data_IF_128697164808
#
_entry.id   IF_128697164808
#
_cell.length_a   1.000
_cell.length_b   1.000
_cell.length_c   1.000
_cell.angle_alpha   90.00
_cell.angle_beta   90.00
_cell.angle_gamma   90.00
#
_symmetry.space_group_name_H-M   'P 1'
#
loop_
_entity.id
_entity.type
_entity.pdbx_description
1 polymer ?
#
# COMPACT_ATOMS: atom_id res chain seq x y z
N UNK A 1 17.59 -21.79 -0.28
CA UNK A 1 17.70 -22.69 -1.52
C UNK A 1 18.70 -23.91 -2.32
N UNK A 2 19.02 -21.93 -2.96
CA UNK A 2 20.13 -22.98 -3.73
C UNK A 2 21.44 -23.43 -3.31
N UNK A 3 22.34 -23.43 -2.51
CA UNK A 3 23.41 -23.87 -1.53
C UNK A 3 22.68 -25.34 -1.49
N UNK A 4 22.30 -25.35 -0.62
CA UNK A 4 21.53 -27.34 -0.30
C UNK A 4 20.98 -27.74 -1.17
N UNK A 5 20.46 -27.29 -2.52
CA UNK A 5 19.48 -28.32 -3.53
C UNK A 5 20.70 -28.56 -4.59
N UNK A 6 21.44 -29.55 -4.81
CA UNK A 6 22.37 -29.57 -6.12
C UNK A 6 21.70 -29.88 -7.26
N UNK A 7 20.50 -29.92 -7.42
CA UNK A 7 19.34 -29.47 -8.94
C UNK A 7 18.42 -28.82 -8.75
N UNK A 8 18.21 -27.76 -8.40
CA UNK A 8 16.87 -26.82 -7.53
C UNK A 8 15.63 -26.70 -8.50
N UNK A 9 16.25 -26.97 -9.84
CA UNK A 9 15.49 -27.09 -10.90
C UNK A 9 14.60 -28.64 -11.24
N UNK A 10 15.10 -29.42 -10.43
CA UNK A 10 14.51 -31.01 -10.28
C UNK A 10 13.43 -31.15 -9.15
N UNK A 11 13.75 -30.25 -8.55
CA UNK A 11 12.42 -30.12 -7.32
C UNK A 11 11.25 -29.96 -7.67
N UNK A 12 9.77 -30.31 -7.44
CA UNK A 12 8.87 -30.23 -7.39
C UNK A 12 8.27 -28.81 -6.72
N UNK A 13 7.61 -27.98 -7.40
CA UNK A 13 7.17 -26.06 -6.78
C UNK A 13 6.92 -26.39 -5.65
N UNK A 14 5.45 -26.91 -5.64
CA UNK A 14 5.07 -27.20 -3.52
C UNK A 14 6.34 -27.67 -2.96
N UNK A 15 7.27 -28.96 -3.14
CA UNK A 15 8.26 -29.60 -2.64
C UNK A 15 9.59 -28.57 -1.98
N UNK A 16 9.48 -27.17 -2.84
CA UNK A 16 10.70 -26.00 -2.79
C UNK A 16 9.88 -25.24 -2.57
N UNK A 17 8.54 -25.03 -2.25
CA UNK A 17 8.09 -23.95 -1.29
C UNK A 17 7.81 -24.82 0.24
N UNK A 18 7.73 -25.89 0.00
CA UNK A 18 7.61 -26.36 1.70
C UNK A 18 8.66 -26.48 2.32
N UNK A 19 10.20 -26.54 1.26
CA UNK A 19 11.36 -26.50 2.01
C UNK A 19 11.85 -25.02 2.49
N UNK A 20 11.61 -24.00 1.51
CA UNK A 20 11.58 -22.38 1.98
C UNK A 20 10.79 -22.21 3.40
N UNK A 21 9.43 -22.43 3.40
CA UNK A 21 8.74 -22.46 4.65
C UNK A 21 9.18 -22.96 5.79
N UNK A 22 9.82 -24.38 5.79
CA UNK A 22 10.41 -24.76 6.93
C UNK A 22 11.78 -24.39 7.33
N UNK A 23 12.59 -24.06 6.24
CA UNK A 23 13.73 -23.03 6.34
C UNK A 23 13.84 -21.96 7.44
N UNK A 24 12.64 -21.11 6.55
CA UNK A 24 12.21 -19.66 7.52
C UNK A 24 11.71 -19.85 8.57
N UNK A 25 10.70 -21.13 9.51
CA UNK A 25 10.81 -21.46 10.44
C UNK A 25 11.42 -22.08 11.70
N UNK A 26 12.25 -22.44 10.97
CA UNK A 26 13.68 -22.93 11.60
C UNK A 26 14.40 -21.44 12.08
N UNK A 27 14.47 -20.76 11.02
CA UNK A 27 15.36 -19.41 11.28
C UNK A 27 14.70 -18.34 12.31
N UNK A 28 13.39 -18.31 12.05
CA UNK A 28 12.23 -16.90 12.50
C UNK A 28 11.55 -17.38 13.72
N UNK A 29 11.16 -18.78 13.56
CA UNK A 29 10.07 -18.97 14.86
C UNK A 29 10.93 -19.27 16.53
N UNK A 30 9.70 -19.63 17.12
CA UNK A 30 10.31 -19.68 18.20
C UNK A 30 10.37 -21.23 18.73
N UNK A 31 9.43 -22.13 17.26
CA UNK A 31 9.84 -23.77 17.84
C UNK A 31 11.46 -23.94 17.65
N UNK A 32 11.35 -25.40 17.95
CA UNK A 32 12.57 -25.91 18.06
C UNK A 32 13.15 -26.83 16.99
N UNK A 33 14.10 -26.22 16.45
CA UNK A 33 14.23 -26.48 15.04
C UNK A 33 14.09 -28.14 14.61
N UNK A 34 14.18 -29.11 15.52
CA UNK A 34 14.27 -30.35 15.64
C UNK A 34 12.63 -30.91 15.09
N UNK A 35 12.01 -29.86 16.01
CA UNK A 35 10.08 -29.92 15.60
C UNK A 35 9.81 -30.04 14.40
N UNK A 36 10.15 -28.68 14.15
CA UNK A 36 9.88 -27.89 12.49
C UNK A 36 10.63 -29.01 11.42
N UNK A 37 11.34 -29.74 11.26
CA UNK A 37 12.15 -30.82 10.62
C UNK A 37 11.16 -31.88 10.74
N UNK A 38 10.58 -32.30 11.43
CA UNK A 38 9.86 -33.04 11.85
C UNK A 38 8.40 -33.04 10.79
N UNK A 39 7.71 -32.13 11.57
CA UNK A 39 6.44 -31.34 10.85
C UNK A 39 6.64 -31.15 9.21
N UNK A 40 7.59 -30.95 8.80
CA UNK A 40 7.99 -30.55 7.67
C UNK A 40 7.77 -32.03 6.54
N UNK A 41 8.27 -32.73 7.37
CA UNK A 41 9.03 -34.24 6.93
C UNK A 41 7.33 -34.84 6.59
N UNK A 42 6.06 -34.29 7.49
CA UNK A 42 4.86 -34.68 7.77
C UNK A 42 4.30 -34.12 6.89
N UNK A 43 4.23 -32.82 6.75
CA UNK A 43 3.56 -31.84 5.38
C UNK A 43 4.54 -32.51 3.87
N UNK A 44 5.46 -32.77 3.86
CA UNK A 44 5.78 -33.43 2.37
C UNK A 44 4.68 -35.01 1.88
N UNK A 45 4.43 -35.87 3.32
CA UNK A 45 3.71 -36.98 3.10
C UNK A 45 2.08 -36.03 2.67
N UNK A 46 1.48 -35.61 3.24
CA UNK A 46 0.23 -34.81 2.94
C UNK A 46 0.09 -34.50 2.00
N UNK A 47 1.53 -33.39 1.14
CA UNK A 47 1.47 -33.28 -0.38
C UNK A 47 1.48 -34.60 -1.56
N UNK A 48 1.23 -35.73 -1.05
CA UNK A 48 2.13 -37.00 -2.17
C UNK A 48 2.98 -36.72 -2.13
N UNK A 49 3.88 -36.41 -1.38
CA UNK A 49 5.41 -36.42 -2.14
C UNK A 49 6.31 -37.53 -0.76
N UNK A 50 5.71 -38.29 -0.65
CA UNK A 50 6.36 -39.80 0.11
C UNK A 50 7.90 -40.08 -0.12
N UNK A 51 8.10 -40.07 -1.56
CA UNK A 51 9.35 -40.41 -1.93
C UNK A 51 10.25 -39.31 -1.49
N UNK A 52 10.06 -37.87 -1.12
CA UNK A 52 10.82 -37.14 -0.42
C UNK A 52 10.76 -36.67 -0.01
N UNK A 53 10.33 -37.46 1.22
CA UNK A 53 10.15 -37.24 2.65
C UNK A 53 11.95 -37.45 3.47
N UNK A 54 12.81 -37.85 2.69
CA UNK A 54 14.58 -38.40 2.97
C UNK A 54 14.76 -36.99 2.77
N UNK A 55 14.87 -36.52 1.21
CA UNK A 55 14.93 -35.26 0.66
C UNK A 55 14.83 -34.20 1.73
N UNK A 56 13.25 -33.85 2.24
CA UNK A 56 13.36 -32.78 3.11
C UNK A 56 13.83 -32.82 4.53
N UNK A 57 14.08 -33.86 4.99
CA UNK A 57 14.78 -34.65 6.48
C UNK A 57 16.77 -33.63 5.97
N UNK A 58 17.02 -33.98 4.99
CA UNK A 58 18.12 -34.30 4.85
C UNK A 58 18.61 -32.56 4.54
N UNK A 59 17.94 -31.98 3.76
CA UNK A 59 18.44 -30.98 3.56
C UNK A 59 17.46 -29.77 4.24
N UNK A 60 16.41 -30.16 5.33
CA UNK A 60 16.32 -29.02 6.49
C UNK A 60 17.53 -29.47 7.15
N UNK A 61 17.75 -30.84 7.96
CA UNK A 61 19.09 -31.12 9.09
C UNK A 61 20.16 -30.08 8.49
N UNK A 62 20.71 -30.03 7.11
CA UNK A 62 21.82 -29.54 6.34
C UNK A 62 21.73 -28.00 6.97
N UNK A 63 20.64 -27.32 6.95
CA UNK A 63 20.26 -25.99 7.08
C UNK A 63 20.79 -25.74 8.23
N UNK A 64 20.22 -26.27 9.39
CA UNK A 64 20.40 -26.50 10.92
C UNK A 64 21.51 -26.37 11.11
N UNK A 65 22.66 -27.76 10.77
CA UNK A 65 24.15 -28.06 11.09
C UNK A 65 24.51 -26.47 10.24
N UNK A 66 24.70 -26.01 9.12
CA UNK A 66 25.73 -25.03 8.75
C UNK A 66 24.61 -23.68 8.11
N UNK A 67 23.91 -23.41 9.22
CA UNK A 67 22.79 -22.33 9.32
C UNK A 67 23.79 -21.15 9.60
N UNK A 68 24.87 -20.75 10.23
CA UNK A 68 25.80 -19.84 10.50
C UNK A 68 26.53 -19.49 9.00
N UNK A 69 26.87 -20.93 8.50
CA UNK A 69 27.74 -20.28 7.24
C UNK A 69 26.99 -20.20 6.13
N UNK A 70 25.45 -20.54 6.04
CA UNK A 70 25.02 -20.21 5.16
C UNK A 70 24.76 -18.86 4.62
N UNK A 71 23.82 -18.60 5.75
CA UNK A 71 23.56 -17.04 6.09
C UNK A 71 24.23 -16.26 5.96
N UNK A 72 25.69 -16.31 6.48
CA UNK A 72 27.15 -15.55 6.05
C UNK A 72 27.33 -15.71 4.50
N UNK A 73 27.22 -16.66 3.64
CA UNK A 73 27.16 -16.65 2.03
C UNK A 73 26.16 -15.62 1.19
N UNK A 74 24.90 -15.92 2.22
CA UNK A 74 23.47 -15.68 1.59
C UNK A 74 23.95 -14.00 1.46
N UNK A 75 24.26 -13.33 2.99
CA UNK A 75 24.25 -12.13 3.17
C UNK A 75 25.30 -11.40 2.86
N UNK A 76 26.63 -12.19 2.02
CA UNK A 76 27.39 -11.63 1.11
C UNK A 76 26.89 -10.62 -0.14
N UNK A 77 25.43 -11.04 -0.33
CA UNK A 77 25.00 -11.03 -1.82
C UNK A 77 24.18 -9.77 -0.86
N UNK A 78 24.07 -8.44 -1.86
CA UNK A 78 23.31 -7.41 -1.52
C UNK A 78 21.38 -7.43 -1.49
N UNK A 79 21.30 -8.75 -2.71
CA UNK A 79 19.96 -9.19 -2.43
C UNK A 79 19.42 -9.91 -1.18
N UNK A 80 19.91 -10.79 -0.96
CA UNK A 80 20.61 -11.71 0.48
C UNK A 80 20.21 -11.10 1.83
N UNK A 81 21.15 -9.96 2.05
CA UNK A 81 21.58 -9.47 3.04
C UNK A 81 20.30 -8.40 3.65
N UNK A 82 19.61 -7.53 2.34
CA UNK A 82 18.55 -6.89 2.35
C UNK A 82 16.86 -7.71 2.41
N UNK A 83 16.94 -8.67 1.96
CA UNK A 83 15.77 -9.72 1.30
C UNK A 83 15.14 -8.81 0.08
N UNK A 84 15.64 -8.04 -0.30
CA UNK A 84 15.05 -7.64 -1.62
C UNK A 84 15.85 -7.81 -2.94
N UNK A 85 14.92 -7.92 -4.14
CA UNK A 85 15.42 -8.37 -5.74
C UNK A 85 16.16 -6.91 -5.60
N UNK A 86 17.18 -7.30 -6.25
CA UNK A 86 18.64 -6.43 -6.57
C UNK A 86 17.96 -5.37 -7.76
N UNK A 87 17.46 -5.38 -8.09
CA UNK A 87 16.83 -4.36 -9.17
C UNK A 87 16.25 -3.08 -8.41
N UNK A 88 15.28 -3.23 -7.54
CA UNK A 88 14.91 -3.10 -6.51
C UNK A 88 15.80 -1.89 -5.43
N UNK A 89 16.55 -2.60 -5.06
CA UNK A 89 17.56 -1.82 -4.19
C UNK A 89 18.18 -1.08 -4.86
N UNK A 90 19.08 -1.44 -6.16
CA UNK A 90 19.28 -0.79 -7.48
C UNK A 90 18.45 0.92 -8.01
N UNK A 91 17.32 1.14 -7.99
CA UNK A 91 16.45 1.86 -7.91
C UNK A 91 16.30 2.79 -6.85
N UNK A 92 15.88 2.27 -5.66
CA UNK A 92 15.97 3.07 -4.22
C UNK A 92 17.56 3.87 -4.20
N UNK A 93 18.31 3.25 -4.16
CA UNK A 93 20.11 3.58 -4.56
C UNK A 93 20.19 4.73 -5.29
N UNK A 94 19.22 4.71 -6.28
CA UNK A 94 19.37 5.90 -7.50
C UNK A 94 18.65 7.03 -7.14
N UNK A 95 17.43 6.66 -6.23
CA UNK A 95 16.61 8.09 -6.01
C UNK A 95 16.65 8.71 -4.81
N UNK A 96 17.10 7.55 -3.77
CA UNK A 96 17.41 8.04 -2.27
C UNK A 96 18.95 7.94 -1.69
N UNK A 97 19.20 8.98 -0.79
CA UNK A 97 20.63 8.36 -0.05
C UNK A 97 20.40 7.20 0.30
N UNK A 98 21.80 6.69 0.89
CA UNK A 98 22.00 5.31 1.49
C UNK A 98 21.28 5.37 2.64
N UNK A 99 21.51 6.01 3.44
CA UNK A 99 20.63 5.99 4.91
C UNK A 99 19.13 5.79 4.22
N UNK A 100 18.76 6.63 3.52
CA UNK A 100 17.22 6.79 3.07
C UNK A 100 16.89 5.05 2.59
N UNK A 101 17.51 4.52 1.90
CA UNK A 101 17.21 3.47 1.38
C UNK A 101 17.32 2.29 2.10
N UNK A 102 18.71 2.48 3.25
CA UNK A 102 18.70 1.58 4.16
C UNK A 102 17.23 1.29 4.90
N UNK A 103 16.96 2.27 5.66
CA UNK A 103 15.81 2.32 6.27
C UNK A 103 14.02 2.31 5.86
N UNK A 104 13.72 2.69 4.20
CA UNK A 104 12.77 1.78 3.42
C UNK A 104 13.44 0.42 3.84
N UNK A 105 14.39 -0.23 3.36
CA UNK A 105 14.37 -1.84 3.01
C UNK A 105 14.10 -2.47 4.48
N UNK A 106 14.73 -1.66 5.40
CA UNK A 106 14.79 -2.24 7.04
C UNK A 106 13.02 -2.32 7.45
N UNK A 107 12.54 -1.40 7.37
CA UNK A 107 10.80 -1.10 7.07
C UNK A 107 10.28 -1.91 6.96
N UNK A 108 10.26 -2.77 5.16
CA UNK A 108 9.90 -3.11 4.18
C UNK A 108 10.10 -4.75 4.59
N UNK A 109 11.04 -5.36 5.87
CA UNK A 109 11.09 -6.19 6.49
C UNK A 109 10.33 -6.27 7.75
N UNK A 110 10.42 -5.39 8.55
CA UNK A 110 9.51 -5.33 10.05
C UNK A 110 7.97 -5.55 9.73
N UNK A 111 7.32 -6.02 10.95
CA UNK A 111 5.89 -5.98 10.72
C UNK A 111 5.43 -4.53 10.95
N UNK A 112 4.20 -4.41 9.78
CA UNK A 112 3.14 -3.53 9.94
C UNK A 112 3.08 -2.58 11.29
N UNK A 113 2.34 -1.72 11.17
CA UNK A 113 1.90 -1.51 12.43
C UNK A 113 0.40 -1.76 12.08
N UNK A 114 -0.64 -1.68 13.03
CA UNK A 114 -2.02 -1.73 12.53
C UNK A 114 -2.45 -0.01 13.07
N UNK A 115 -3.19 0.62 12.07
CA UNK A 115 -3.75 2.02 12.43
C UNK A 115 -4.84 2.06 12.00
N UNK A 116 -6.09 2.68 12.54
CA UNK A 116 -7.02 2.57 12.64
C UNK A 116 -7.29 3.92 12.27
N UNK A 117 -8.28 4.07 11.36
CA UNK A 117 -9.12 5.84 11.05
C UNK A 117 -10.38 5.41 11.85
N UNK A 118 -10.39 7.05 12.70
CA UNK A 118 -11.74 6.89 13.09
C UNK A 118 -12.73 7.91 12.28
N UNK A 119 -13.71 7.72 12.21
CA UNK A 119 -14.73 8.41 11.78
C UNK A 119 -15.30 9.51 12.94
N UNK A 120 -14.43 10.65 12.72
CA UNK A 120 -14.99 12.27 13.54
C UNK A 120 -16.08 12.54 13.17
N UNK A 121 -16.78 12.38 12.59
CA UNK A 121 -18.15 12.51 12.60
C UNK A 121 -19.39 11.99 13.21
N UNK A 122 -19.15 10.85 14.03
CA UNK A 122 -19.45 9.84 14.98
C UNK A 122 -19.20 10.10 16.32
N UNK A 123 -17.83 10.22 16.64
CA UNK A 123 -16.90 9.98 17.99
C UNK A 123 -15.79 10.64 17.53
N UNK A 124 -15.27 11.74 18.75
CA UNK A 124 -14.05 12.00 19.03
C UNK A 124 -13.07 10.85 19.14
N UNK A 125 -11.81 10.95 18.87
CA UNK A 125 -10.02 10.41 18.85
C UNK A 125 -10.05 9.75 20.29
N UNK A 126 -10.21 11.14 21.38
CA UNK A 126 -9.96 11.22 22.52
C UNK A 126 -10.75 9.72 23.02
N UNK A 127 -12.21 9.49 23.12
CA UNK A 127 -13.49 8.83 23.45
C UNK A 127 -12.91 7.36 22.99
N UNK A 128 -12.41 7.40 21.74
CA UNK A 128 -12.53 5.83 21.13
C UNK A 128 -11.10 5.37 21.56
N UNK A 129 -10.20 6.26 21.83
CA UNK A 129 -8.95 5.79 22.88
C UNK A 129 -9.01 5.67 23.93
N UNK A 130 -10.18 5.88 25.00
CA UNK A 130 -10.44 5.19 25.98
C UNK A 130 -11.50 4.16 26.06
N UNK A 131 -12.20 3.74 24.93
CA UNK A 131 -12.83 2.45 25.12
C UNK A 131 -12.03 1.52 24.42
N UNK A 132 -10.87 1.62 23.79
CA UNK A 132 -9.62 0.31 23.29
C UNK A 132 -9.03 0.26 24.17
N UNK A 133 -9.02 1.55 25.35
CA UNK A 133 -7.94 0.71 26.48
C UNK A 133 -8.95 0.35 27.43
N UNK A 134 -10.22 0.37 27.55
CA UNK A 134 -11.43 -0.36 28.35
C UNK A 134 -11.41 -2.06 27.92
N UNK A 135 -10.98 -1.79 26.89
CA UNK A 135 -11.10 -3.53 25.53
C UNK A 135 -9.58 -3.90 25.86
N UNK A 136 -8.86 -3.48 26.59
CA UNK A 136 -7.32 -4.13 26.90
C UNK A 136 -6.34 -4.14 25.18
N UNK A 137 -7.01 -2.96 24.84
CA UNK A 137 -6.41 -2.81 23.68
C UNK A 137 -5.32 -1.57 23.52
N UNK A 138 -4.07 -1.60 23.80
CA UNK A 138 -2.97 -0.42 23.89
C UNK A 138 -2.88 0.05 22.59
N UNK A 139 -3.57 1.20 22.68
CA UNK A 139 -3.48 2.41 21.57
C UNK A 139 -2.46 3.87 21.42
N UNK A 140 -2.26 4.50 20.68
CA UNK A 140 -1.79 5.71 20.88
C UNK A 140 -2.24 7.02 19.81
N UNK A 141 -2.02 8.13 19.96
CA UNK A 141 -3.33 8.44 19.08
C UNK A 141 -1.68 8.91 17.54
N UNK A 142 -1.93 9.37 16.45
CA UNK A 142 -1.20 9.89 15.43
C UNK A 142 -1.62 11.39 15.89
N UNK A 143 -0.33 12.26 16.21
CA UNK A 143 -0.59 13.14 16.58
C UNK A 143 -0.75 14.64 15.65
N UNK A 144 -0.08 14.14 14.24
CA UNK A 144 -0.23 14.73 13.06
C UNK A 144 -1.45 14.77 12.13
N UNK A 145 -2.24 13.42 12.40
CA UNK A 145 -3.58 13.37 11.61
C UNK A 145 -4.58 13.05 12.56
N UNK A 146 -5.88 13.89 12.39
CA UNK A 146 -6.94 13.82 14.09
C UNK A 146 -7.78 12.19 13.81
N UNK A 147 -7.82 11.77 12.91
CA UNK A 147 -8.42 10.73 12.60
C UNK A 147 -7.93 9.73 12.83
N UNK A 148 -6.84 9.58 13.17
CA UNK A 148 -5.62 7.92 13.21
C UNK A 148 -5.23 7.66 14.36
N UNK A 149 -5.38 5.98 14.62
CA UNK A 149 -4.64 5.78 15.88
C UNK A 149 -3.82 5.20 15.39
N UNK A 150 -2.79 4.58 16.74
CA UNK A 150 -2.16 3.08 15.81
C UNK A 150 -2.19 2.11 17.13
N UNK A 151 -2.45 0.98 16.96
CA UNK A 151 -2.32 0.66 18.14
C UNK A 151 -0.66 -0.37 18.31
N UNK A 152 -0.64 -0.66 19.27
CA UNK A 152 0.84 -0.92 19.91
C UNK A 152 1.03 -2.42 18.96
N UNK A 153 -0.26 -3.45 19.50
CA UNK A 153 0.06 -4.67 18.95
C UNK A 153 -1.24 -4.97 17.86
N UNK A 154 -0.92 -5.44 17.07
CA UNK A 154 -2.33 -5.94 15.73
C UNK A 154 -3.72 -7.18 16.59
N UNK A 155 -4.16 -6.48 16.62
CA UNK A 155 -5.40 -7.71 17.13
C UNK A 155 -6.46 -7.86 15.65
N UNK A 156 -7.32 -8.85 15.97
CA UNK A 156 -8.25 -9.40 15.00
C UNK A 156 -9.35 -8.35 14.77
N UNK A 157 -9.68 -8.65 13.78
CA UNK A 157 -11.04 -7.82 13.42
C UNK A 157 -12.17 -7.12 14.27
N UNK A 158 -12.58 -8.48 14.36
CA UNK A 158 -13.55 -8.93 15.38
C UNK A 158 -13.01 -8.25 16.79
N UNK A 159 -12.56 -8.00 17.43
CA UNK A 159 -11.67 -7.16 18.68
C UNK A 159 -11.83 -6.03 18.44
N UNK A 160 -11.59 -4.99 17.44
CA UNK A 160 -11.87 -3.58 17.45
C UNK A 160 -13.42 -3.35 17.51
N UNK A 161 -13.10 -2.60 18.78
CA UNK A 161 -14.64 -1.70 18.96
C UNK A 161 -15.36 -1.27 18.16
N UNK A 162 -16.25 -1.08 17.78
CA UNK A 162 -16.91 -0.59 16.75
C UNK A 162 -16.38 -0.53 15.16
N UNK A 163 -16.14 -1.40 14.87
CA UNK A 163 -15.21 -1.62 13.44
C UNK A 163 -16.57 -2.40 12.54
N UNK A 164 -17.93 -3.16 13.35
CA UNK A 164 -18.39 -3.94 12.42
C UNK A 164 -19.81 -2.53 12.44
N UNK A 165 -20.09 -1.75 13.65
CA UNK A 165 -20.52 -0.37 13.23
C UNK A 165 -20.22 0.66 12.10
N UNK A 166 -19.75 0.36 11.77
CA UNK A 166 -18.40 1.37 10.84
C UNK A 166 -18.24 2.58 10.87
N UNK A 167 -17.59 2.74 12.70
CA UNK A 167 -16.99 3.89 13.64
C UNK A 167 -16.13 4.13 13.23
N UNK A 168 -15.13 2.82 12.73
CA UNK A 168 -13.88 3.01 12.58
C UNK A 168 -13.59 2.11 11.15
N UNK A 169 -12.35 2.37 10.62
CA UNK A 169 -11.73 1.70 9.30
C UNK A 169 -10.77 1.43 9.40
N UNK A 170 -9.69 -0.12 9.63
CA UNK A 170 -8.11 -0.25 9.35
C UNK A 170 -7.47 0.54 7.95
N UNK A 171 -6.87 1.52 8.06
CA UNK A 171 -5.81 2.11 7.48
C UNK A 171 -5.04 2.72 7.80
N UNK A 172 -4.01 2.44 7.13
CA UNK A 172 -2.83 3.44 7.10
C UNK A 172 -2.57 5.19 7.06
N UNK A 173 -2.08 5.54 8.54
CA UNK A 173 -2.21 6.89 8.22
C UNK A 173 -1.95 7.83 6.79
N UNK A 174 -0.96 6.95 6.18
CA UNK A 174 -0.38 7.67 4.69
C UNK A 174 -1.55 7.63 4.07
N UNK A 175 -2.42 6.71 3.99
CA UNK A 175 -3.32 6.56 2.89
C UNK A 175 -5.08 7.67 3.22
N UNK A 176 -4.84 7.64 4.83
CA UNK A 176 -6.07 8.70 5.23
C UNK A 176 -5.51 10.27 4.64
N UNK A 177 -4.30 10.44 4.36
CA UNK A 177 -4.57 11.86 3.79
C UNK A 177 -4.74 12.19 2.77
N UNK A 178 -5.67 11.47 1.77
CA UNK A 178 -6.44 11.38 0.53
C UNK A 178 -7.39 12.43 0.87
N UNK A 179 -8.40 11.88 1.59
CA UNK A 179 -9.45 12.80 1.70
C UNK A 179 -9.29 14.04 2.13
N UNK A 180 -8.51 14.53 3.86
CA UNK A 180 -8.13 15.76 3.66
C UNK A 180 -7.17 16.58 2.64
N UNK A 181 -6.18 15.93 1.37
CA UNK A 181 -5.25 16.69 0.48
C UNK A 181 -6.40 17.02 -0.93
N UNK A 182 -7.40 16.22 -0.79
CA UNK A 182 -8.31 16.46 -1.58
C UNK A 182 -9.00 17.83 -1.90
N UNK A 183 -9.59 18.37 -0.44
CA UNK A 183 -9.88 19.54 0.10
C UNK A 183 -11.39 19.53 -0.61
N UNK A 184 -12.33 18.17 -0.75
CA UNK A 184 -13.65 18.13 -0.90
C UNK A 184 -14.99 19.06 -0.55
N UNK A 185 -15.20 19.95 -0.92
CA UNK A 185 -16.75 20.63 -0.23
C UNK A 185 -17.77 20.22 0.20
N UNK A 186 -18.55 20.51 0.59
CA UNK A 186 -19.93 20.12 0.32
C UNK A 186 -20.83 20.28 -0.82
N UNK A 187 -21.51 19.43 -1.31
CA UNK A 187 -22.18 19.19 -2.68
C UNK A 187 -21.08 19.51 -3.65
N UNK A 188 -19.97 19.28 -3.75
CA UNK A 188 -19.74 18.89 -4.69
C UNK A 188 -19.51 17.64 -5.52
N UNK A 189 -19.62 17.85 -6.50
CA UNK A 189 -19.01 16.16 -7.71
C UNK A 189 -17.58 15.90 -7.42
N UNK A 190 -17.33 14.78 -7.24
CA UNK A 190 -16.18 14.28 -6.49
C UNK A 190 -16.23 12.45 -7.49
N UNK A 191 -15.11 12.62 -8.33
CA UNK A 191 -14.66 10.84 -8.60
C UNK A 191 -13.62 10.36 -7.88
N UNK A 192 -13.45 9.06 -7.79
CA UNK A 192 -12.90 8.60 -6.94
C UNK A 192 -12.72 7.03 -7.95
N UNK A 193 -11.42 7.79 -8.63
CA UNK A 193 -10.81 6.91 -9.65
C UNK A 193 -9.96 5.64 -8.99
N UNK A 194 -10.02 4.74 -9.62
CA UNK A 194 -9.25 3.18 -9.63
C UNK A 194 -9.62 2.80 -7.75
N UNK A 195 -10.99 2.99 -7.43
CA UNK A 195 -11.19 3.59 -5.82
C UNK A 195 -11.33 2.08 -5.36
N UNK A 196 -11.13 0.30 -5.74
CA UNK A 196 -11.09 -0.48 -5.02
C UNK A 196 -10.38 -0.43 -3.83
N UNK A 197 -10.22 -0.86 -2.88
CA UNK A 197 -11.52 -1.57 -2.10
C UNK A 197 -12.70 -1.09 -1.74
N UNK A 198 -12.24 0.34 -1.45
CA UNK A 198 -13.24 1.51 -0.83
C UNK A 198 -12.60 2.32 0.11
N UNK A 199 -11.55 1.87 0.90
CA UNK A 199 -10.92 2.57 1.70
C UNK A 199 -11.46 4.28 1.57
N UNK A 200 -10.56 4.68 0.62
CA UNK A 200 -10.67 6.10 0.31
C UNK A 200 -11.61 7.02 0.02
N UNK A 201 -12.83 6.05 -0.63
CA UNK A 201 -14.18 5.89 -1.10
C UNK A 201 -15.00 6.09 0.21
N UNK A 202 -14.82 5.48 0.90
CA UNK A 202 -15.56 5.60 2.60
C UNK A 202 -14.86 6.81 3.31
N UNK A 203 -13.81 7.07 3.26
CA UNK A 203 -13.27 8.07 3.98
C UNK A 203 -13.55 9.47 3.01
N UNK A 204 -13.83 9.39 1.65
CA UNK A 204 -14.45 10.86 1.33
C UNK A 204 -16.00 10.98 1.79
N UNK A 205 -16.42 10.17 2.12
CA UNK A 205 -18.32 10.03 2.26
C UNK A 205 -17.95 10.60 3.95
N UNK A 206 -17.00 10.28 4.73
CA UNK A 206 -17.12 10.15 6.16
C UNK A 206 -16.69 11.85 6.34
N UNK A 207 -15.57 12.33 5.71
CA UNK A 207 -15.02 13.59 6.04
C UNK A 207 -15.74 14.69 5.07
N UNK A 208 -16.36 14.56 4.21
CA UNK A 208 -17.30 15.51 3.38
C UNK A 208 -18.46 14.95 3.59
N UNK A 209 -19.62 15.38 4.43
CA UNK A 209 -20.65 15.10 4.09
C UNK A 209 -21.63 16.31 2.37
N UNK A 210 -22.55 14.84 2.19
CA UNK A 210 -23.36 15.91 0.82
C UNK A 210 -23.00 16.09 -0.20
N UNK A 211 -21.40 15.21 -0.54
CA UNK A 211 -20.86 15.11 -1.77
C UNK A 211 -21.76 13.80 -3.00
N UNK A 212 -21.86 14.65 -4.32
CA UNK A 212 -22.24 13.78 -5.43
C UNK A 212 -20.92 12.97 -5.87
N UNK A 213 -20.94 11.79 -5.24
CA UNK A 213 -19.41 10.99 -5.03
C UNK A 213 -19.69 9.54 -6.08
N UNK A 214 -18.52 9.85 -7.28
CA UNK A 214 -19.15 8.78 -7.83
C UNK A 214 -17.21 7.43 -7.37
N UNK A 215 -17.54 6.14 -7.51
CA UNK A 215 -16.23 5.53 -7.78
C UNK A 215 -16.43 4.56 -8.38
N UNK A 216 -15.33 4.75 -9.12
CA UNK A 216 -14.79 3.81 -10.52
C UNK A 216 -14.02 2.79 -10.27
N UNK A 217 -13.95 1.74 -10.54
CA UNK A 217 -13.00 0.20 -10.79
C UNK A 217 -13.33 -0.24 -11.74
N UNK A 218 -12.09 -0.70 -12.27
CA UNK A 218 -12.16 -1.71 -13.55
C UNK A 218 -12.78 -3.09 -13.24
N UNK A 219 -12.19 -3.36 -12.56
CA UNK A 219 -12.39 -5.23 -11.36
C UNK A 219 -13.47 -5.56 -10.65
N UNK A 220 -14.74 -5.61 -11.46
CA UNK A 220 -15.79 -6.20 -10.76
C UNK A 220 -16.07 -6.97 -9.33
N UNK A 221 -15.09 -7.77 -9.11
CA UNK A 221 -14.93 -8.04 -8.16
C UNK A 221 -14.23 -7.56 -6.70
N UNK A 222 -13.52 -6.25 -7.54
CA UNK A 222 -12.98 -5.33 -6.61
C UNK A 222 -14.17 -4.19 -5.92
N UNK A 223 -15.05 -3.94 -7.14
CA UNK A 223 -15.87 -3.08 -7.16
C UNK A 223 -17.31 -3.58 -5.78
N UNK A 224 -17.24 -4.84 -5.75
CA UNK A 224 -17.99 -5.57 -4.63
C UNK A 224 -17.99 -5.49 -3.61
N UNK A 225 -16.29 -5.34 -3.19
CA UNK A 225 -15.46 -4.77 -1.83
C UNK A 225 -15.94 -3.29 -1.87
N UNK A 226 -16.02 -2.10 -2.56
CA UNK A 226 -16.56 -0.77 -2.44
C UNK A 226 -17.76 -1.10 -1.51
N UNK A 227 -19.00 -1.71 -2.39
CA UNK A 227 -19.93 -1.68 -1.67
C UNK A 227 -20.13 -2.13 -0.43
N UNK A 228 -19.62 -3.07 0.07
CA UNK A 228 -19.50 -4.05 1.32
C UNK A 228 -18.78 -2.77 1.95
N UNK A 229 -18.00 -2.02 1.75
CA UNK A 229 -17.33 -1.10 2.73
C UNK A 229 -18.42 0.26 3.10
N UNK A 230 -19.04 0.43 1.95
CA UNK A 230 -20.12 1.99 2.17
C UNK A 230 -21.00 1.34 2.93
N UNK A 231 -21.50 0.18 3.08
CA UNK A 231 -22.69 -0.65 3.87
C UNK A 231 -22.30 -0.62 4.76
N UNK A 232 -20.91 -1.71 5.08
CA UNK A 232 -20.59 -1.07 6.78
C UNK A 232 -20.69 0.29 7.02
N UNK A 233 -19.70 1.25 6.52
CA UNK A 233 -19.80 2.49 6.71
C UNK A 233 -21.07 3.22 7.47
N UNK A 234 -22.16 2.83 6.34
CA UNK A 234 -23.32 3.55 6.18
C UNK A 234 -23.51 4.62 5.77
N UNK A 235 -22.80 4.95 4.50
CA UNK A 235 -22.13 6.06 3.53
C UNK A 235 -22.83 5.18 2.28
N UNK A 236 -23.05 6.29 1.45
CA UNK A 236 -23.50 5.88 -0.04
C UNK A 236 -22.40 7.08 -1.35
N UNK A 237 -22.39 6.26 -2.13
CA UNK A 237 -21.74 6.45 -3.25
C UNK A 237 -22.46 5.93 -4.62
N UNK A 238 -22.37 6.72 -5.55
CA UNK A 238 -22.47 5.60 -7.11
C UNK A 238 -21.58 4.92 -7.55
N UNK A 239 -21.49 3.66 -7.20
CA UNK A 239 -20.35 2.29 -8.18
C UNK A 239 -20.63 2.17 -9.12
N UNK A 240 -19.44 2.31 -9.87
CA UNK A 240 -19.42 1.91 -11.29
C UNK A 240 -18.40 0.72 -11.64
N UNK A 241 -18.78 -0.23 -12.30
CA UNK A 241 -17.72 -1.12 -13.06
C UNK A 241 -17.31 -0.40 -14.17
N UNK A 242 -16.04 0.36 -14.49
CA UNK A 242 -15.76 1.12 -15.54
C UNK A 242 -14.14 1.35 -15.78
N UNK A 243 -13.34 1.36 -17.47
CA UNK A 243 -11.57 1.76 -17.31
C UNK A 243 -11.97 3.48 -17.31
N UNK A 244 -11.75 3.92 -16.33
CA UNK A 244 -11.19 5.45 -16.23
C UNK A 244 -10.75 5.94 -17.24
N UNK A 245 -9.94 5.05 -18.35
CA UNK A 245 -9.52 5.38 -19.76
C UNK A 245 -10.85 5.51 -20.58
N UNK A 246 -11.85 5.03 -20.62
CA UNK A 246 -12.88 5.07 -21.19
C UNK A 246 -14.01 5.99 -20.71
N UNK A 247 -14.15 7.57 -20.60
CA UNK A 247 -15.31 8.14 -19.92
C UNK A 247 -16.31 7.65 -20.20
N UNK A 248 -16.83 7.50 -21.52
CA UNK A 248 -17.76 6.98 -22.26
C UNK A 248 -18.58 6.38 -21.84
N UNK A 249 -18.16 5.56 -21.20
CA UNK A 249 -18.21 4.29 -20.57
C UNK A 249 -19.51 4.46 -19.29
N UNK A 250 -18.91 5.54 -19.00
CA UNK A 250 -19.41 5.83 -17.28
C UNK A 250 -19.84 7.14 -16.76
N UNK A 251 -19.43 8.15 -17.37
CA UNK A 251 -19.28 9.50 -17.08
C UNK A 251 -20.48 10.38 -17.60
N UNK A 252 -21.55 11.17 -17.87
CA UNK A 252 -22.36 11.76 -17.98
C UNK A 252 -22.18 13.05 -18.77
N UNK A 253 -20.83 13.62 -18.97
CA UNK A 253 -20.47 14.13 -19.34
C UNK A 253 -20.57 15.54 -18.54
N UNK A 254 -20.90 15.79 -17.59
CA UNK A 254 -20.88 16.98 -16.40
C UNK A 254 -19.65 16.74 -15.47
N UNK A 255 -18.81 18.21 -15.64
CA UNK A 255 -17.36 17.88 -14.80
C UNK A 255 -17.84 17.27 -13.51
N UNK A 256 -16.55 16.67 -13.03
CA UNK A 256 -16.29 16.60 -11.41
C UNK A 256 -15.46 17.55 -11.19
N UNK A 257 -15.51 18.39 -9.90
CA UNK A 257 -14.86 19.72 -9.14
C UNK A 257 -13.58 18.85 -8.11
N UNK A 258 -13.99 17.61 -8.27
CA UNK A 258 -13.08 17.27 -7.38
C UNK A 258 -12.27 15.63 -7.77
N UNK A 259 -11.43 15.79 -8.28
CA UNK A 259 -10.57 13.80 -8.94
C UNK A 259 -9.82 13.34 -7.92
N UNK A 260 -9.98 12.23 -6.93
CA UNK A 260 -9.03 11.30 -5.90
C UNK A 260 -8.54 10.75 -7.68
N UNK A 261 -7.56 9.96 -7.80
CA UNK A 261 -6.87 9.05 -9.09
C UNK A 261 -5.64 8.42 -7.69
N UNK A 262 -6.36 7.16 -7.46
CA UNK A 262 -5.25 6.44 -6.66
C UNK A 262 -4.72 5.52 -7.62
N UNK A 263 -3.75 5.87 -8.15
CA UNK A 263 -3.47 5.10 -9.48
C UNK A 263 -2.77 3.80 -9.12
N UNK A 264 -2.86 2.83 -10.12
CA UNK A 264 -2.30 1.55 -10.18
C UNK A 264 -0.96 1.66 -9.82
N UNK A 265 -0.08 1.09 -9.62
CA UNK A 265 1.05 1.14 -8.87
C UNK A 265 1.78 -0.23 -8.40
N UNK A 266 3.14 -0.02 -8.63
CA UNK A 266 4.01 -1.43 -8.54
C UNK A 266 3.48 -1.80 -6.53
N UNK A 267 2.98 -0.58 -6.15
CA UNK A 267 3.00 -1.02 -4.33
C UNK A 267 4.43 -1.39 -4.04
N UNK A 268 5.10 -0.97 -4.27
CA UNK A 268 6.82 -1.00 -3.79
C UNK A 268 7.03 -0.17 -1.79
N UNK A 269 5.80 0.89 -1.78
CA UNK A 269 5.40 1.31 -0.78
C UNK A 269 4.51 0.94 0.94
N UNK A 270 3.75 -0.39 0.34
CA UNK A 270 3.51 -1.40 1.06
C UNK A 270 3.95 -2.72 1.26
N UNK A 271 5.38 -2.63 0.78
CA UNK A 271 6.08 -4.21 0.67
C UNK A 271 5.68 -5.08 2.26
N UNK A 272 6.06 -4.26 3.40
CA UNK A 272 5.47 -4.88 4.51
C UNK A 272 4.49 -5.36 5.05
N UNK A 273 3.46 -4.77 4.45
CA UNK A 273 1.46 -5.83 3.98
C UNK A 273 1.52 -6.75 3.38
N UNK A 274 2.74 -6.60 2.12
CA UNK A 274 2.67 -7.47 0.88
C UNK A 274 3.86 -7.95 0.33
N UNK A 275 4.35 -8.50 1.11
CA UNK A 275 5.99 -8.71 0.95
C UNK A 275 5.98 -9.61 -0.35
N UNK A 276 5.17 -10.35 -0.83
CA UNK A 276 5.21 -11.02 -2.52
C UNK A 276 5.49 -10.37 -3.36
N UNK A 277 5.16 -8.81 -3.29
CA UNK A 277 5.77 -7.81 -4.00
C UNK A 277 7.20 -7.87 -4.12
N UNK A 278 7.96 -8.45 -3.45
CA UNK A 278 9.64 -8.81 -3.67
C UNK A 278 9.76 -9.56 -4.48
N UNK A 279 8.74 -10.52 -4.89
CA UNK A 279 8.58 -11.49 -5.92
C UNK A 279 8.17 -11.43 -6.99
N UNK A 280 7.32 -10.76 -7.03
CA UNK A 280 6.14 -10.85 -8.38
C UNK A 280 6.71 -9.80 -9.03
N UNK A 281 7.08 -8.34 -8.68
CA UNK A 281 7.42 -7.18 -9.19
C UNK A 281 8.53 -7.46 -10.08
N UNK A 282 8.46 -6.75 -10.95
CA UNK A 282 9.89 -6.92 -12.19
C UNK A 282 10.02 -5.51 -12.60
N UNK A 283 11.50 -5.52 -12.93
CA UNK A 283 12.49 -4.39 -13.12
C UNK A 283 11.26 -3.15 -14.34
N UNK A 284 10.76 -4.11 -15.41
CA UNK A 284 10.26 -3.98 -16.70
C UNK A 284 8.74 -3.47 -16.22
N UNK A 285 8.07 -4.07 -15.21
CA UNK A 285 6.79 -3.52 -14.67
C UNK A 285 6.62 -2.38 -14.26
N UNK A 286 7.33 -1.73 -13.96
CA UNK A 286 7.33 -0.14 -13.34
C UNK A 286 6.88 1.16 -14.84
N UNK A 287 7.92 0.82 -15.67
CA UNK A 287 8.11 1.73 -17.27
C UNK A 287 6.52 1.43 -17.63
N UNK A 288 5.61 -0.08 -17.69
CA UNK A 288 4.38 -0.80 -17.85
C UNK A 288 3.40 0.21 -17.05
N UNK A 289 3.65 0.22 -15.66
CA UNK A 289 2.90 0.92 -14.36
C UNK A 289 2.55 2.56 -14.78
N UNK A 290 3.82 3.29 -15.14
CA UNK A 290 4.20 4.42 -15.32
C UNK A 290 2.97 4.69 -16.68
N UNK A 291 3.49 4.11 -17.45
CA UNK A 291 3.11 4.50 -19.05
C UNK A 291 1.28 4.39 -18.85
N UNK A 292 0.09 3.39 -17.39
CA UNK A 292 -0.61 3.13 -17.77
C UNK A 292 -1.49 4.12 -16.84
N UNK A 293 -0.50 4.79 -15.91
CA UNK A 293 -0.97 5.73 -14.53
C UNK A 293 -0.75 7.22 -15.23
N UNK A 294 0.36 7.86 -16.05
CA UNK A 294 -0.31 8.59 -17.33
C UNK A 294 -1.57 8.91 -18.08
N UNK A 295 -1.95 7.45 -18.53
CA UNK A 295 -2.97 7.35 -19.45
C UNK A 295 -3.94 7.95 -19.09
N UNK A 296 -4.65 6.78 -17.73
CA UNK A 296 -5.33 7.23 -16.72
C UNK A 296 -5.49 8.87 -16.12
N UNK A 297 -4.21 9.17 -15.93
CA UNK A 297 -4.28 10.66 -15.06
C UNK A 297 -4.79 11.24 -16.42
N UNK A 298 -4.32 11.71 -17.44
CA UNK A 298 -5.02 12.31 -18.64
C UNK A 298 -6.38 12.09 -18.45
N UNK A 299 -6.80 10.50 -18.54
CA UNK A 299 -8.64 10.57 -18.82
C UNK A 299 -9.17 11.05 -18.07
N UNK A 300 -8.45 11.28 -16.57
CA UNK A 300 -9.64 11.86 -15.33
C UNK A 300 -9.42 13.33 -15.48
N UNK A 301 -8.02 13.50 -15.68
CA UNK A 301 -8.32 14.85 -16.51
C UNK A 301 -9.30 15.90 -17.17
N UNK A 302 -9.26 15.14 -18.53
CA UNK A 302 -10.26 15.48 -19.29
C UNK A 302 -11.66 15.32 -18.70
N UNK A 303 -12.00 14.88 -17.70
CA UNK A 303 -13.39 14.91 -16.98
C UNK A 303 -13.45 15.89 -15.35
N UNK A 304 -12.27 16.67 -15.47
CA UNK A 304 -12.35 17.90 -14.68
C UNK A 304 -13.18 19.18 -14.59
N UNK A 305 -13.05 20.04 -14.24
CA UNK A 305 -13.92 21.33 -14.43
C UNK A 305 -12.92 22.26 -14.17
N UNK A 306 -13.17 23.14 -14.56
CA UNK A 306 -12.07 24.55 -15.19
C UNK A 306 -12.02 24.86 -13.59
N UNK A 307 -10.73 24.94 -12.77
CA UNK A 307 -11.03 25.42 -11.59
C UNK A 307 -10.75 24.04 -10.78
N UNK A 308 -11.12 23.05 -11.23
CA UNK A 308 -11.19 21.93 -10.39
C UNK A 308 -9.88 21.37 -9.53
N UNK A 309 -9.47 20.58 -8.73
CA UNK A 309 -8.54 20.07 -8.33
C UNK A 309 -8.61 18.19 -8.50
N UNK A 310 -7.58 17.55 -9.13
CA UNK A 310 -6.96 16.21 -9.22
C UNK A 310 -6.00 16.41 -8.00
N UNK A 311 -6.41 15.29 -7.80
CA UNK A 311 -5.30 14.74 -6.54
C UNK A 311 -5.10 13.64 -7.19
N UNK A 312 -3.82 13.09 -7.33
CA UNK A 312 -2.88 11.96 -7.88
C UNK A 312 -2.09 11.39 -6.86
N UNK A 313 -2.66 10.13 -6.33
CA UNK A 313 -1.35 9.01 -5.83
C UNK A 313 -1.46 7.73 -5.77
N UNK A 314 0.06 7.43 -5.01
CA UNK A 314 0.13 6.24 -5.75
C UNK A 314 0.78 5.44 -4.19
N UNK A 315 0.63 4.43 -3.95
CA UNK A 315 1.68 3.34 -2.77
C UNK A 315 2.68 3.23 -3.22
N UNK A 316 3.41 3.71 -4.05
CA UNK A 316 4.92 3.70 -4.69
C UNK A 316 5.81 4.43 -3.83
N UNK A 317 6.97 3.89 -3.43
CA UNK A 317 8.16 4.91 -3.45
C UNK A 317 9.09 5.27 -4.34
N UNK A 318 8.91 4.68 -5.63
CA UNK A 318 10.05 4.97 -6.64
C UNK A 318 9.42 6.09 -7.61
N UNK A 319 10.28 7.13 -7.79
CA UNK A 319 9.79 8.52 -8.82
C UNK A 319 9.20 7.91 -10.02
N UNK A 320 9.70 6.81 -10.40
CA UNK A 320 9.32 6.85 -11.59
C UNK A 320 7.58 7.07 -12.11
N UNK A 321 6.95 6.06 -10.83
CA UNK A 321 5.89 5.83 -10.92
C UNK A 321 4.96 7.48 -10.15
N UNK A 322 6.15 8.34 -9.85
CA UNK A 322 5.63 9.24 -8.62
C UNK A 322 5.49 10.46 -9.41
N UNK A 323 6.74 11.47 -9.04
CA UNK A 323 7.02 12.62 -9.82
C UNK A 323 7.29 12.61 -11.47
N UNK A 324 7.52 11.46 -11.98
CA UNK A 324 8.00 11.33 -13.24
C UNK A 324 6.77 11.31 -14.20
N UNK A 325 5.95 10.77 -13.52
CA UNK A 325 4.73 10.79 -14.27
C UNK A 325 3.65 12.13 -14.05
N UNK A 326 3.65 12.66 -13.00
CA UNK A 326 3.01 13.99 -12.95
C UNK A 326 3.89 15.11 -13.74
N UNK A 327 5.48 15.26 -13.60
CA UNK A 327 6.31 16.41 -14.87
C UNK A 327 5.53 16.22 -16.26
N UNK A 328 5.67 14.92 -16.44
CA UNK A 328 5.47 13.96 -18.10
C UNK A 328 3.88 14.45 -18.76
N UNK A 329 3.22 14.63 -17.35
CA UNK A 329 1.33 15.13 -17.82
C UNK A 329 1.62 16.41 -17.84
N UNK A 330 1.94 17.40 -16.77
CA UNK A 330 2.12 18.82 -17.10
C UNK A 330 3.26 19.85 -17.63
N UNK A 331 4.19 19.05 -18.64
CA UNK A 331 4.71 19.35 -19.88
C UNK A 331 3.63 19.38 -20.63
N UNK A 332 3.08 18.39 -21.03
CA UNK A 332 2.03 18.24 -22.45
C UNK A 332 0.64 18.41 -22.30
N UNK A 333 0.21 18.45 -21.09
CA UNK A 333 -1.26 19.27 -21.26
C UNK A 333 -1.14 20.91 -20.56
N UNK A 334 -0.90 21.49 -21.29
CA UNK A 334 -1.22 23.30 -21.01
C UNK A 334 -2.13 23.83 -20.13
N UNK A 335 -3.35 22.95 -20.26
CA UNK A 335 -4.22 23.75 -19.22
C UNK A 335 -3.88 22.88 -17.54
N UNK A 336 -3.02 22.57 -17.61
CA UNK A 336 -2.70 22.08 -16.13
C UNK A 336 -1.94 22.48 -15.63
N UNK A 337 -1.65 23.00 -14.25
CA UNK A 337 -1.18 23.33 -13.38
C UNK A 337 -0.64 22.64 -12.03
N UNK A 338 0.15 22.33 -11.68
CA UNK A 338 1.02 21.82 -10.38
C UNK A 338 -0.07 22.72 -9.29
N UNK A 339 -0.46 22.68 -8.37
CA UNK A 339 -1.53 23.16 -7.24
C UNK A 339 -0.38 22.56 -5.97
N UNK A 340 -0.93 23.44 -4.99
CA UNK A 340 0.05 23.23 -3.65
C UNK A 340 -1.32 22.07 -2.89
N UNK A 341 -0.81 21.84 -1.92
CA UNK A 341 -1.43 20.51 -0.93
C UNK A 341 -2.13 21.41 0.06
N UNK A 342 -3.08 21.17 0.68
CA UNK A 342 -3.50 21.98 1.66
C UNK A 342 -2.46 21.90 3.18
N UNK A 343 -2.20 23.08 3.58
CA UNK A 343 -1.05 22.98 4.83
C UNK A 343 -1.18 22.58 5.93
N UNK A 344 -0.48 22.14 6.77
CA UNK A 344 -1.17 21.72 8.33
C UNK A 344 -1.31 20.14 7.70
N UNK A 345 -1.26 19.49 6.96
CA UNK A 345 -1.93 17.81 6.98
C UNK A 345 -0.61 16.93 7.03
N UNK A 346 0.07 17.69 6.06
CA UNK A 346 1.24 16.46 6.27
C UNK A 346 1.88 16.16 7.46
N UNK A 347 2.73 14.95 7.54
CA UNK A 347 3.49 15.04 8.63
C UNK A 347 4.65 15.63 8.41
N UNK A 348 5.08 16.26 9.99
CA UNK A 348 6.40 17.04 9.83
C UNK A 348 7.28 16.68 8.92
N UNK A 349 8.01 15.14 8.89
CA UNK A 349 8.71 14.23 8.12
C UNK A 349 8.78 13.92 6.79
N UNK A 350 7.44 14.42 6.34
CA UNK A 350 7.15 14.23 4.75
C UNK A 350 8.29 15.34 4.02
N UNK A 351 8.62 14.20 3.07
CA UNK A 351 9.85 14.57 2.20
C UNK A 351 8.74 15.67 1.19
N UNK A 352 8.74 16.69 0.90
CA UNK A 352 7.84 18.04 0.60
C UNK A 352 9.29 18.37 -0.69
N UNK A 353 9.07 17.53 -1.84
CA UNK A 353 9.78 18.35 -2.64
C UNK A 353 9.04 19.57 -3.40
N UNK A 354 9.87 20.41 -3.04
CA UNK A 354 9.60 21.98 -3.65
C UNK A 354 9.69 22.29 -5.14
N UNK A 355 8.92 21.78 -6.07
CA UNK A 355 8.91 22.20 -7.58
C UNK A 355 8.69 23.32 -7.41
N UNK A 356 9.15 24.11 -8.00
CA UNK A 356 8.49 25.42 -8.63
C UNK A 356 7.24 25.96 -8.07
N UNK A 357 6.91 25.93 -6.91
CA UNK A 357 5.52 26.21 -6.77
C UNK A 357 4.25 25.24 -5.98
N UNK A 358 4.57 23.64 -6.63
CA UNK A 358 3.69 22.83 -6.55
C UNK A 358 4.41 21.86 -5.69
N UNK A 359 3.63 21.44 -4.28
CA UNK A 359 4.23 20.78 -3.54
C UNK A 359 3.60 19.43 -3.64
N UNK A 360 4.49 18.69 -3.81
CA UNK A 360 4.00 16.92 -3.63
C UNK A 360 4.49 16.46 -2.50
N UNK A 361 3.95 15.60 -2.02
CA UNK A 361 4.44 14.85 -0.69
C UNK A 361 4.88 13.17 -1.30
N UNK A 362 6.15 13.24 -0.73
CA UNK A 362 6.37 11.63 -0.56
C UNK A 362 6.60 11.06 0.79
N UNK A 363 5.78 10.43 0.98
CA UNK A 363 5.82 9.71 2.61
C UNK A 363 6.57 8.24 2.78
N UNK A 364 7.75 7.80 3.12
CA UNK A 364 8.65 6.77 3.21
C UNK A 364 8.62 5.59 4.27
N UNK A 365 8.10 4.69 4.17
CA UNK A 365 8.32 3.55 4.85
C UNK A 365 9.62 3.99 6.24
N UNK A 366 10.09 3.26 7.12
CA UNK A 366 10.78 3.54 8.38
C UNK A 366 11.41 5.16 8.51
N UNK A 367 10.28 5.94 8.05
CA UNK A 367 10.02 7.55 8.50
C UNK A 367 9.57 7.72 10.00
N UNK A 368 9.93 8.78 10.87
CA UNK A 368 9.48 8.66 12.16
C UNK A 368 7.86 9.13 12.33
N UNK A 369 7.12 9.43 10.95
CA UNK A 369 5.88 9.41 10.78
C UNK A 369 5.12 7.60 10.87
N UNK A 370 6.19 7.00 10.52
CA UNK A 370 5.34 5.65 10.77
C UNK A 370 4.56 4.68 9.73
N UNK A 371 4.31 5.76 8.87
CA UNK A 371 3.44 5.54 7.72
C UNK A 371 3.97 4.08 6.63
N UNK A 372 3.12 3.86 5.96
CA UNK A 372 3.76 3.04 4.30
C UNK A 372 4.14 4.27 3.60
N UNK A 373 4.60 3.46 2.60
CA UNK A 373 4.94 4.33 1.58
C UNK A 373 3.95 4.76 0.35
N UNK A 374 3.32 6.48 0.25
CA UNK A 374 2.80 6.97 -0.16
C UNK A 374 3.02 8.41 -1.16
N UNK A 375 2.52 8.68 -2.09
CA UNK A 375 2.93 9.91 -3.32
C UNK A 375 1.41 10.40 -3.09
N UNK A 376 1.75 12.04 -3.31
CA UNK A 376 0.14 12.69 -3.45
C UNK A 376 1.19 13.76 -3.94
N UNK A 377 0.00 14.04 -5.10
CA UNK A 377 0.74 15.20 -5.93
C UNK A 377 -1.16 16.21 -6.34
N UNK A 378 -1.25 17.22 -6.53
CA UNK A 378 -2.72 17.84 -6.61
C UNK A 378 -1.91 19.18 -8.11
N UNK A 379 -2.90 18.59 -8.65
CA UNK A 379 -2.75 19.39 -10.13
C UNK A 379 -4.33 20.08 -10.79
N UNK A 380 -4.50 21.28 -10.92
CA UNK A 380 -5.51 21.85 -10.86
C UNK A 380 -5.54 22.51 -12.60
N UNK A 381 -7.05 22.53 -12.96
CA UNK A 381 -7.42 22.36 -14.48
C UNK A 381 -7.37 24.11 -14.51
N UNK A 382 -6.45 24.66 -15.44
CA UNK A 382 -6.89 26.16 -16.43
C UNK A 382 -7.74 26.23 -17.23
N UNK A 383 -7.92 27.13 -17.23
CA UNK A 383 -8.49 27.94 -18.42
C UNK A 383 -7.40 27.96 -19.49
N UNK A 384 -7.77 27.80 -20.81
CA UNK A 384 -6.66 27.75 -22.02
C UNK A 384 -5.85 29.39 -22.08
#
# INVERSE_FOLDING_TARGET
MGPLLTRPKGVAPELHALLVAAAHQVEYSRNAPQATVHVAVDAARILKEERATGLVNAVLRRFVSERAALLSRVDAKLAGRTAHPAWFVKRLNAAFSPETSADILNANNAHPPMMLRVDLTRQERGHYLSELEAAGIAAHPVEWLPSAVRLEEPVALSEVPGFTEGRVSVQDAGAQLAAPLLDAQPRMRVLDACAAPGGKTGHLAEYTSGLDLVAVDVDARRVERIQENLTRLKRTAQVVVADVRQPESFWDGKPFDRILLDAPCSATGVIRRHPDIKLLRRTDDIEVLATTQLQILRAAFGMLAVGGRLLYSTCSVLPDENQQVVDRFLSAEPRARAAALPPGILPPEARVQAYEAARTAQLLPGSAAGTDGFYYACVEKTTA
#
